data_IF_142228606127
#
_entry.id   IF_142228606127
#
_cell.length_a   1.000
_cell.length_b   1.000
_cell.length_c   1.000
_cell.angle_alpha   90.00
_cell.angle_beta   90.00
_cell.angle_gamma   90.00
#
_symmetry.space_group_name_H-M   'P 1'
#
loop_
_entity.id
_entity.type
_entity.pdbx_description
1 polymer ?
#
# COMPACT_ATOMS: atom_id res chain seq x y z
N UNK A 1 15.89 -14.49 7.44
CA UNK A 1 15.65 -13.50 8.02
C UNK A 1 14.26 -13.24 6.91
N UNK A 2 14.90 -12.07 6.01
CA UNK A 2 14.26 -11.21 4.91
C UNK A 2 13.15 -12.18 4.01
N UNK A 3 14.05 -13.76 3.58
CA UNK A 3 13.29 -14.49 2.76
C UNK A 3 12.25 -15.01 3.06
N UNK A 4 11.98 -15.39 4.18
CA UNK A 4 10.95 -15.31 5.25
C UNK A 4 9.82 -14.82 5.16
N UNK A 5 10.50 -13.24 5.50
CA UNK A 5 9.36 -12.48 5.77
C UNK A 5 8.48 -12.06 4.80
N UNK A 6 9.88 -12.15 3.35
CA UNK A 6 8.64 -11.94 2.20
C UNK A 6 7.76 -13.58 2.26
N UNK A 7 8.14 -14.68 1.59
CA UNK A 7 7.53 -15.88 1.94
C UNK A 7 6.08 -16.16 2.51
N UNK A 8 6.62 -15.12 3.62
CA UNK A 8 4.99 -15.02 4.27
C UNK A 8 3.90 -14.32 3.90
N UNK A 9 4.27 -12.94 3.26
CA UNK A 9 3.66 -11.90 2.82
C UNK A 9 3.34 -12.13 1.64
N UNK A 10 3.64 -13.41 0.95
CA UNK A 10 3.55 -13.71 -0.56
C UNK A 10 1.88 -14.54 -0.28
N UNK A 11 2.32 -15.83 1.08
CA UNK A 11 1.30 -16.47 1.27
C UNK A 11 0.01 -15.62 1.60
N UNK A 12 0.01 -14.61 2.52
CA UNK A 12 -1.07 -14.01 2.91
C UNK A 12 -1.67 -13.24 1.33
N UNK A 13 -0.95 -12.64 0.35
CA UNK A 13 -2.04 -12.26 -0.82
C UNK A 13 -2.19 -13.02 -1.68
N UNK A 14 -1.73 -14.30 -1.48
CA UNK A 14 -2.06 -15.64 -2.33
C UNK A 14 -3.62 -16.19 -2.38
N UNK A 15 -3.95 -15.94 -0.28
CA UNK A 15 -4.73 -16.67 0.76
C UNK A 15 -6.03 -15.65 0.05
N UNK A 16 -5.26 -14.07 -0.02
CA UNK A 16 -6.42 -12.91 -0.04
C UNK A 16 -7.03 -13.21 -1.39
N UNK A 17 -6.32 -13.25 -2.53
CA UNK A 17 -6.38 -13.10 -3.87
C UNK A 17 -6.73 -14.25 -4.32
N UNK A 18 -7.15 -15.65 -3.74
CA UNK A 18 -7.44 -16.96 -4.42
C UNK A 18 -8.48 -17.08 -5.06
N UNK A 19 -9.82 -16.23 -5.10
CA UNK A 19 -10.99 -15.63 -5.13
C UNK A 19 -10.90 -15.29 -6.81
N UNK A 20 -9.83 -14.23 -6.99
CA UNK A 20 -9.98 -12.88 -7.65
C UNK A 20 -9.26 -13.16 -8.97
N UNK A 21 -8.42 -13.89 -9.14
CA UNK A 21 -7.07 -14.46 -10.46
C UNK A 21 -5.76 -13.16 -10.37
N UNK A 22 -5.80 -12.70 -9.09
CA UNK A 22 -4.80 -12.35 -8.62
C UNK A 22 -3.59 -13.11 -7.66
N UNK A 23 -2.43 -12.67 -7.93
CA UNK A 23 -1.21 -13.47 -7.24
C UNK A 23 -0.96 -12.15 -5.95
N UNK A 24 -0.67 -10.96 -6.54
CA UNK A 24 -0.13 -10.21 -5.67
C UNK A 24 -0.45 -8.80 -5.41
N UNK A 25 0.19 -7.84 -4.13
CA UNK A 25 -0.58 -6.71 -4.60
C UNK A 25 -0.23 -5.72 -5.56
N UNK A 26 0.90 -6.00 -6.09
CA UNK A 26 1.17 -4.65 -7.51
C UNK A 26 -0.22 -5.37 -8.21
N UNK A 27 -0.76 -6.57 -8.85
CA UNK A 27 -1.81 -6.38 -9.92
C UNK A 27 -2.93 -6.33 -9.39
N UNK A 28 -3.27 -5.31 -8.26
CA UNK A 28 -4.70 -4.77 -7.75
C UNK A 28 -4.96 -3.68 -8.75
N UNK A 29 -5.76 -3.85 -8.83
CA UNK A 29 -7.06 -2.77 -10.04
C UNK A 29 -7.39 -1.71 -9.33
N UNK A 30 -7.65 -0.70 -9.61
CA UNK A 30 -8.29 0.08 -8.40
C UNK A 30 -9.42 0.20 -7.52
N UNK A 31 -10.42 -1.28 -8.43
CA UNK A 31 -11.55 -2.05 -7.60
C UNK A 31 -10.93 -2.49 -6.53
N UNK A 32 -10.26 -2.99 -6.86
CA UNK A 32 -9.41 -3.97 -5.49
C UNK A 32 -8.72 -3.58 -4.31
N UNK A 33 -7.85 -2.07 -4.64
CA UNK A 33 -7.42 -1.18 -3.72
C UNK A 33 -8.92 -0.81 -2.83
N UNK A 34 -9.97 -0.14 -3.23
CA UNK A 34 -11.32 0.39 -2.31
C UNK A 34 -11.60 -0.76 -1.95
N UNK A 35 -11.47 -2.41 -2.01
CA UNK A 35 -11.93 -3.44 -1.55
C UNK A 35 -10.70 -4.21 -0.05
N UNK A 36 -9.43 -3.81 -0.40
CA UNK A 36 -8.34 -4.93 0.25
C UNK A 36 -7.25 -3.83 0.99
N UNK A 37 -7.33 -2.67 0.42
CA UNK A 37 -6.71 -1.64 1.54
C UNK A 37 -7.47 -0.43 2.02
N UNK A 38 -8.56 -1.07 2.72
CA UNK A 38 -9.53 -0.05 3.54
C UNK A 38 -8.77 0.51 4.74
N UNK A 39 -8.86 1.38 4.78
CA UNK A 39 -7.70 2.46 5.70
C UNK A 39 -8.33 3.33 6.83
N UNK A 40 -7.95 3.45 8.13
CA UNK A 40 -9.02 4.50 8.82
C UNK A 40 -8.81 5.17 9.11
N UNK A 41 -9.75 6.48 9.72
CA UNK A 41 -10.02 7.14 9.58
C UNK A 41 -8.87 8.50 9.47
N UNK A 42 -7.64 8.09 10.21
CA UNK A 42 -6.38 8.44 11.03
C UNK A 42 -5.67 8.31 9.52
N UNK A 43 -5.56 7.18 8.97
CA UNK A 43 -4.75 6.94 7.75
C UNK A 43 -5.14 7.43 6.39
N UNK A 44 -6.41 7.85 6.29
CA UNK A 44 -7.33 7.93 5.46
C UNK A 44 -7.09 9.97 5.00
N UNK A 45 -7.30 10.06 6.70
CA UNK A 45 -7.25 11.84 6.92
C UNK A 45 -5.57 12.25 6.29
N UNK A 46 -4.31 11.31 6.41
CA UNK A 46 -2.90 11.59 6.52
C UNK A 46 -2.89 11.58 4.91
N UNK A 47 -3.42 10.58 4.12
CA UNK A 47 -3.10 10.20 2.44
C UNK A 47 -3.93 11.29 1.65
N UNK A 48 -5.20 11.86 2.52
CA UNK A 48 -6.05 13.21 1.58
C UNK A 48 -5.20 14.23 2.17
N UNK A 49 -4.57 14.82 2.91
CA UNK A 49 -3.77 15.90 3.18
C UNK A 49 -2.57 15.64 1.88
N UNK A 50 -1.74 14.75 2.18
CA UNK A 50 -0.95 14.15 1.52
C UNK A 50 -1.16 14.82 -0.20
N UNK A 51 -2.24 13.82 -0.79
CA UNK A 51 -2.48 14.20 -1.88
C UNK A 51 -3.02 15.12 -2.49
N UNK A 52 -3.42 16.00 -1.50
CA UNK A 52 -3.92 18.14 -1.58
C UNK A 52 -2.21 18.63 -1.63
N UNK A 53 -1.30 18.27 -0.48
CA UNK A 53 -0.22 19.10 -0.36
C UNK A 53 0.44 18.77 -1.60
N UNK A 54 1.00 17.88 -1.85
CA UNK A 54 1.97 17.12 -2.85
C UNK A 54 1.51 17.25 -4.10
N UNK A 55 0.38 16.89 -4.55
CA UNK A 55 -0.56 17.40 -6.03
C UNK A 55 -0.53 16.11 -6.55
N UNK A 56 -0.28 15.20 -5.22
CA UNK A 56 -0.65 13.61 -6.21
C UNK A 56 -1.31 12.95 -7.02
N UNK A 57 -1.06 12.77 -8.33
CA UNK A 57 -2.22 12.30 -9.07
C UNK A 57 -2.97 10.63 -8.27
N UNK A 58 -4.06 10.45 -8.86
CA UNK A 58 -4.44 9.56 -8.83
C UNK A 58 -3.93 7.94 -9.08
N UNK A 59 -2.91 8.09 -9.98
CA UNK A 59 -1.90 6.74 -10.10
C UNK A 59 -1.07 6.63 -8.85
N UNK A 60 -0.54 7.80 -7.96
CA UNK A 60 0.42 7.91 -7.47
C UNK A 60 -0.45 7.59 -5.49
N UNK A 61 -1.89 8.04 -5.95
CA UNK A 61 -2.62 7.77 -4.59
C UNK A 61 -2.44 6.26 -4.76
N UNK A 62 -2.73 5.44 -5.25
CA UNK A 62 -3.18 4.20 -5.96
C UNK A 62 -1.89 2.98 -6.15
N UNK A 63 -1.11 4.00 -5.98
CA UNK A 63 0.60 3.24 -5.55
C UNK A 63 0.78 3.76 -4.22
N UNK A 64 0.67 4.43 -3.44
CA UNK A 64 0.92 4.68 -1.76
C UNK A 64 0.05 3.26 -0.99
N UNK A 65 -1.58 3.15 -1.59
CA UNK A 65 -1.74 2.28 -1.30
C UNK A 65 -1.37 1.09 -1.22
N UNK A 66 -1.14 0.68 -2.25
CA UNK A 66 -0.31 -0.88 -2.67
C UNK A 66 0.93 -1.08 -2.03
N UNK A 67 1.80 0.35 -1.62
CA UNK A 67 3.05 -0.27 -1.05
C UNK A 67 2.99 -0.32 0.61
N UNK A 68 1.54 0.53 0.95
CA UNK A 68 1.01 0.42 2.44
C UNK A 68 0.45 -0.89 2.97
N UNK A 69 0.01 -1.73 1.96
CA UNK A 69 -0.71 -2.96 2.19
C UNK A 69 0.68 -3.77 2.30
N UNK A 70 1.88 -3.41 0.89
CA UNK A 70 2.51 -4.61 1.05
C UNK A 70 3.61 -4.47 2.36
N UNK A 71 3.72 -3.92 2.89
CA UNK A 71 4.25 -3.39 4.34
C UNK A 71 3.89 -3.89 5.35
N UNK A 72 2.36 -3.75 5.77
CA UNK A 72 1.24 -4.47 6.52
C UNK A 72 1.72 -5.93 6.32
N UNK A 73 1.66 -6.36 5.05
CA UNK A 73 1.53 -7.73 4.53
C UNK A 73 3.15 -8.69 4.72
N UNK A 74 4.18 -7.74 4.85
CA UNK A 74 5.21 -7.88 5.32
C UNK A 74 5.44 -8.20 7.14
N UNK A 75 4.81 -7.18 7.73
CA UNK A 75 4.32 -7.61 8.94
C UNK A 75 3.61 -8.10 9.49
N UNK A 76 2.71 -9.07 8.78
CA UNK A 76 1.95 -10.13 9.21
C UNK A 76 0.40 -9.06 10.01
N UNK A 77 0.12 -8.13 9.14
CA UNK A 77 -0.92 -6.99 9.74
C UNK A 77 -2.20 -7.31 8.92
N UNK A 78 -2.65 -7.67 9.06
CA UNK A 78 -4.41 -7.47 8.53
C UNK A 78 -4.75 -6.19 7.58
N UNK A 79 -4.71 -5.04 8.98
CA UNK A 79 -4.83 -3.46 8.72
C UNK A 79 -3.68 -2.93 8.17
N UNK A 80 -4.35 -1.96 7.07
CA UNK A 80 -2.89 -0.94 7.44
C UNK A 80 -3.30 -0.21 7.98
N UNK A 81 -1.78 0.66 8.53
CA UNK A 81 -1.73 1.88 9.86
C UNK A 81 -1.41 3.12 9.19
N UNK A 82 -1.14 4.26 9.77
CA UNK A 82 -0.82 5.03 9.76
C UNK A 82 0.34 4.77 9.66
N UNK A 83 1.23 4.44 10.41
CA UNK A 83 2.61 4.20 9.66
C UNK A 83 3.22 3.98 8.28
N UNK A 84 1.68 2.54 7.76
CA UNK A 84 2.32 2.28 6.88
C UNK A 84 1.84 3.56 5.57
N UNK A 85 1.27 3.94 5.95
CA UNK A 85 0.93 5.34 4.91
C UNK A 85 1.86 6.22 4.87
N UNK A 86 2.21 6.55 6.16
CA UNK A 86 3.53 8.03 5.79
C UNK A 86 4.28 7.10 5.55
N UNK A 87 5.09 6.45 5.81
CA UNK A 87 6.11 5.87 4.97
C UNK A 87 5.86 5.28 3.33
N UNK A 88 5.06 5.10 3.03
CA UNK A 88 4.91 4.77 1.54
C UNK A 88 4.74 6.54 0.98
N UNK A 89 4.13 7.54 1.47
CA UNK A 89 4.50 8.98 1.23
C UNK A 89 5.53 9.32 1.36
N UNK A 90 6.29 8.77 2.32
CA UNK A 90 7.91 9.41 2.48
C UNK A 90 8.17 8.55 1.19
N UNK A 91 8.31 7.47 0.51
CA UNK A 91 9.23 6.88 -0.29
C UNK A 91 8.99 7.65 -1.56
N UNK A 92 7.64 7.85 -1.90
CA UNK A 92 7.18 8.66 -2.76
C UNK A 92 7.61 10.15 -3.09
N UNK A 93 7.80 11.04 -1.85
CA UNK A 93 8.56 12.08 -1.76
C UNK A 93 9.92 12.01 -2.07
N UNK A 94 10.74 11.02 -1.60
CA UNK A 94 11.98 10.95 -1.78
C UNK A 94 11.92 10.54 -3.11
N UNK A 95 11.37 9.61 -3.90
CA UNK A 95 11.35 9.39 -5.28
C UNK A 95 11.20 10.43 -6.11
N UNK A 96 10.72 11.56 -5.71
CA UNK A 96 10.28 13.03 -6.73
C UNK A 96 11.98 13.81 -6.32
N UNK A 97 12.07 13.68 -5.38
CA UNK A 97 13.36 14.77 -5.00
C UNK A 97 14.75 14.05 -5.91
N UNK A 98 14.88 12.77 -5.83
CA UNK A 98 16.08 12.18 -6.29
C UNK A 98 16.36 12.13 -7.65
N UNK A 99 14.71 12.09 -8.19
CA UNK A 99 14.40 11.67 -9.81
C UNK A 99 14.43 13.29 -10.67
N UNK A 100 14.15 13.82 -10.31
CA UNK A 100 14.27 15.73 -10.67
C UNK A 100 15.15 16.54 -10.65
#
# INVERSE_FOLDING_TARGET
VVRERIVAARRVQRKRFQAHGIYCNAQMTPRWLRRFCKLDAESEKQLERAVTHLGLSARAYDRILRVSRTMADLEGLESIQARHVAEAIQYRTLDRICWQ
#
